data_IF_629466761168
#
_entry.id   IF_629466761168
#
_cell.length_a   1.000
_cell.length_b   1.000
_cell.length_c   1.000
_cell.angle_alpha   90.00
_cell.angle_beta   90.00
_cell.angle_gamma   90.00
#
_symmetry.space_group_name_H-M   'P 1'
#
loop_
_entity.id
_entity.type
_entity.pdbx_description
1 polymer ?
#
# COMPACT_ATOMS: atom_id res chain seq x y z
N UNK A 1 20.92 -44.69 3.97
CA UNK A 1 20.41 -43.86 4.85
C UNK A 1 20.37 -42.71 5.49
N UNK A 2 21.26 -41.30 4.32
CA UNK A 2 21.81 -40.79 4.84
C UNK A 2 21.49 -39.74 3.91
N UNK A 3 20.70 -39.75 2.91
CA UNK A 3 20.13 -39.06 1.78
C UNK A 3 18.84 -38.44 2.14
N UNK A 4 18.09 -38.52 2.87
CA UNK A 4 16.47 -38.60 3.31
C UNK A 4 16.22 -37.16 4.01
N UNK A 5 17.09 -36.83 5.00
CA UNK A 5 17.04 -35.78 6.17
C UNK A 5 17.14 -34.14 5.22
N UNK A 6 17.80 -34.21 4.20
CA UNK A 6 18.14 -33.32 3.53
C UNK A 6 17.14 -32.23 2.89
N UNK A 7 16.02 -33.33 2.44
CA UNK A 7 15.14 -32.10 1.74
C UNK A 7 14.30 -32.03 2.53
N UNK A 8 13.77 -32.30 3.71
CA UNK A 8 12.76 -32.30 4.16
C UNK A 8 12.93 -30.90 4.94
N UNK A 9 14.28 -30.30 5.30
CA UNK A 9 14.68 -28.70 5.95
C UNK A 9 14.24 -27.93 4.76
N UNK A 10 14.21 -27.93 3.74
CA UNK A 10 14.45 -26.93 2.75
C UNK A 10 12.54 -26.82 2.30
N UNK A 11 11.84 -27.89 2.52
CA UNK A 11 10.40 -27.48 2.08
C UNK A 11 9.83 -26.86 3.49
N UNK A 12 10.27 -26.92 4.48
CA UNK A 12 10.08 -26.05 5.90
C UNK A 12 10.46 -24.36 5.67
N UNK A 13 11.14 -24.45 4.97
CA UNK A 13 11.60 -22.84 5.43
C UNK A 13 11.03 -21.61 4.61
N UNK A 14 10.23 -22.56 2.98
CA UNK A 14 9.09 -21.72 2.35
C UNK A 14 8.09 -21.57 2.40
N UNK A 15 7.56 -21.78 4.07
CA UNK A 15 6.13 -21.28 4.38
C UNK A 15 5.72 -20.09 5.46
N UNK A 16 7.31 -19.78 5.94
CA UNK A 16 7.55 -18.65 6.84
C UNK A 16 7.33 -17.19 6.40
N UNK A 17 7.21 -16.87 4.88
CA UNK A 17 7.55 -15.88 4.42
C UNK A 17 6.08 -14.78 4.28
N UNK A 18 4.94 -15.58 3.89
CA UNK A 18 3.53 -15.39 4.10
C UNK A 18 3.05 -14.60 5.28
N UNK A 19 3.49 -15.41 6.19
CA UNK A 19 2.93 -15.40 7.99
C UNK A 19 3.70 -13.84 7.90
N UNK A 20 4.50 -13.64 7.91
CA UNK A 20 5.07 -12.26 8.77
C UNK A 20 4.51 -10.90 7.79
N UNK A 21 3.69 -10.96 6.88
CA UNK A 21 3.67 -9.79 5.72
C UNK A 21 2.47 -9.64 6.44
N UNK A 22 1.02 -10.75 6.55
CA UNK A 22 -0.13 -10.60 7.29
C UNK A 22 -0.17 -9.94 9.01
N UNK A 23 1.09 -10.43 9.49
CA UNK A 23 1.07 -10.09 10.97
C UNK A 23 1.88 -8.30 10.82
N UNK A 24 2.37 -8.22 9.85
CA UNK A 24 2.83 -6.58 9.87
C UNK A 24 1.43 -5.66 9.61
N UNK A 25 1.10 -5.94 8.60
CA UNK A 25 -0.17 -5.20 8.27
C UNK A 25 -1.10 -4.89 9.37
N UNK A 26 -1.67 -6.61 9.85
CA UNK A 26 -2.70 -6.77 10.96
C UNK A 26 -2.07 -5.39 12.48
N UNK A 27 -0.95 -5.79 12.54
CA UNK A 27 -0.20 -5.07 13.74
C UNK A 27 -0.37 -3.68 13.39
N UNK A 28 -0.41 -2.62 12.07
CA UNK A 28 -0.29 -1.13 11.71
C UNK A 28 -1.67 -0.75 11.15
N UNK A 29 -1.83 -1.86 10.72
CA UNK A 29 -3.55 -1.00 9.90
C UNK A 29 -4.81 -1.73 10.83
N UNK A 30 -5.77 -1.24 10.65
CA UNK A 30 -6.92 -1.61 11.30
C UNK A 30 -8.57 -2.35 10.04
N UNK A 31 -7.96 -3.15 9.68
CA UNK A 31 -9.22 -4.21 8.31
C UNK A 31 -10.90 -3.39 8.84
N UNK A 32 -10.87 -2.94 9.91
CA UNK A 32 -12.20 -2.01 10.25
C UNK A 32 -12.60 -1.38 10.14
N UNK A 33 -11.73 -0.63 9.60
CA UNK A 33 -11.36 1.14 9.66
C UNK A 33 -11.41 1.62 7.98
N UNK A 34 -11.78 1.13 6.85
CA UNK A 34 -11.57 1.73 5.64
C UNK A 34 -11.62 3.04 5.50
N UNK A 35 -10.99 3.46 4.49
CA UNK A 35 -10.97 4.76 4.71
C UNK A 35 -11.04 5.29 2.91
N UNK A 36 -11.71 6.13 2.60
CA UNK A 36 -12.24 6.50 0.93
C UNK A 36 -11.58 8.34 0.86
N UNK A 37 -10.34 8.31 0.72
CA UNK A 37 -9.56 9.90 0.81
C UNK A 37 -9.17 10.51 -0.50
N UNK A 38 -9.97 11.78 -0.45
CA UNK A 38 -9.98 12.22 -1.82
C UNK A 38 -8.85 13.74 -1.74
N UNK A 39 -7.84 13.94 -2.74
CA UNK A 39 -6.89 14.65 -1.97
C UNK A 39 -5.82 15.16 -3.22
N UNK A 40 -5.43 16.33 -3.14
CA UNK A 40 -4.04 16.74 -3.85
C UNK A 40 -2.94 16.14 -3.79
N UNK A 41 -2.24 15.38 -4.84
CA UNK A 41 -0.74 14.58 -4.33
C UNK A 41 0.12 15.58 -4.28
N UNK A 42 0.68 15.55 -2.89
CA UNK A 42 1.89 16.69 -2.22
C UNK A 42 3.07 15.72 -2.75
N UNK A 43 3.90 14.68 -2.68
CA UNK A 43 4.99 13.63 -3.24
C UNK A 43 5.10 12.26 -3.20
N UNK A 44 5.76 11.70 -3.79
CA UNK A 44 5.74 10.06 -4.03
C UNK A 44 6.98 9.97 -3.79
N UNK A 45 6.88 8.49 -3.31
CA UNK A 45 8.50 7.72 -2.73
C UNK A 45 8.60 6.93 -3.61
N UNK A 46 9.18 6.12 -4.04
CA UNK A 46 9.45 5.00 -4.78
C UNK A 46 10.27 4.18 -4.10
N UNK A 47 10.09 3.62 -3.11
CA UNK A 47 11.58 2.97 -2.19
C UNK A 47 10.63 1.65 -1.92
N UNK A 48 11.71 1.12 -1.53
CA UNK A 48 12.04 -0.25 -0.83
C UNK A 48 11.62 -0.34 0.63
N UNK A 49 10.99 -0.55 1.19
CA UNK A 49 10.51 -2.11 0.78
C UNK A 49 8.88 -1.64 0.52
N UNK A 50 8.82 -0.47 0.60
CA UNK A 50 7.20 -0.12 0.33
C UNK A 50 7.23 1.45 -0.73
N UNK A 51 6.73 1.85 -1.70
CA UNK A 51 6.18 3.21 -2.30
C UNK A 51 5.27 3.57 -1.20
N UNK A 52 5.27 4.88 -1.68
CA UNK A 52 4.54 6.06 -0.51
C UNK A 52 3.81 7.26 -1.87
N UNK A 53 2.48 7.06 -1.12
CA UNK A 53 1.73 8.71 -1.87
C UNK A 53 1.47 9.18 -0.91
N UNK A 54 1.47 11.10 -0.32
CA UNK A 54 1.32 11.56 0.07
C UNK A 54 0.05 12.59 -0.74
N UNK A 55 -0.97 12.88 0.17
CA UNK A 55 -2.22 13.58 -0.33
C UNK A 55 -2.40 14.77 0.65
N UNK A 56 -2.74 15.56 0.33
CA UNK A 56 -3.38 16.65 1.17
C UNK A 56 -5.13 16.92 0.76
N UNK A 57 -5.43 16.13 2.44
CA UNK A 57 -7.22 15.74 2.51
C UNK A 57 -7.83 16.90 2.75
N UNK A 58 -8.70 17.53 2.43
CA UNK A 58 -9.60 18.75 2.72
C UNK A 58 -10.88 18.17 3.82
N UNK A 59 -11.05 18.30 4.79
CA UNK A 59 -12.05 17.53 5.82
C UNK A 59 -12.90 18.81 5.21
N UNK A 60 -13.99 18.12 5.84
CA UNK A 60 -15.41 19.28 6.03
C UNK A 60 -15.35 20.47 6.27
N UNK A 61 -14.63 20.77 7.61
CA UNK A 61 -14.51 21.58 8.22
C UNK A 61 -13.48 22.71 7.70
N UNK A 62 -13.08 22.28 6.63
CA UNK A 62 -11.79 23.15 5.66
C UNK A 62 -10.76 22.86 6.47
N UNK A 63 -10.46 22.35 7.01
CA UNK A 63 -8.88 21.68 7.34
C UNK A 63 -8.46 20.61 6.78
N UNK A 64 -6.87 21.20 6.02
CA UNK A 64 -6.07 19.99 5.26
C UNK A 64 -5.13 19.56 6.10
N UNK A 65 -5.43 18.16 6.25
CA UNK A 65 -4.63 17.03 6.56
C UNK A 65 -3.90 16.74 5.25
N UNK A 66 -2.25 16.52 5.47
CA UNK A 66 -1.74 15.28 4.99
C UNK A 66 -1.46 14.19 4.99
N UNK A 67 -2.09 13.12 4.27
CA UNK A 67 -1.98 11.79 4.39
C UNK A 67 -0.74 11.12 3.62
N UNK A 68 -0.32 9.90 4.61
CA UNK A 68 0.70 9.03 4.34
C UNK A 68 0.64 8.05 3.68
N UNK A 69 -0.08 7.60 2.14
CA UNK A 69 -0.24 6.51 1.76
C UNK A 69 0.72 5.14 1.53
N UNK A 70 0.80 4.19 2.00
CA UNK A 70 1.90 3.43 2.07
C UNK A 70 1.10 2.36 0.76
N UNK A 71 1.47 2.03 -0.44
CA UNK A 71 1.75 1.42 -1.36
C UNK A 71 2.69 0.10 -1.18
N UNK A 72 2.15 -0.94 -2.27
CA UNK A 72 3.13 -2.10 -2.57
C UNK A 72 4.58 -1.72 -3.07
N UNK A 73 5.37 -2.95 -3.07
CA UNK A 73 6.69 -2.71 -3.60
C UNK A 73 6.90 -1.76 -4.73
N UNK A 74 7.90 -0.86 -5.00
CA UNK A 74 7.59 -0.76 -6.65
C UNK A 74 7.84 -0.98 -7.93
N UNK A 75 8.69 -2.69 -7.43
CA UNK A 75 8.67 -3.55 -8.40
C UNK A 75 6.73 -4.47 -8.62
N UNK A 76 6.33 -3.87 -7.82
CA UNK A 76 5.01 -4.78 -8.28
C UNK A 76 4.04 -3.44 -8.80
N UNK A 77 4.33 -2.50 -8.40
CA UNK A 77 3.15 -1.46 -9.05
C UNK A 77 3.54 -1.19 -10.54
N UNK A 78 5.07 -1.10 -10.89
CA UNK A 78 5.48 -0.98 -12.59
C UNK A 78 5.31 -2.39 -13.09
N UNK A 79 4.85 -3.39 -12.57
CA UNK A 79 3.87 -4.49 -13.40
C UNK A 79 2.60 -4.36 -13.53
N UNK A 80 2.05 -3.33 -12.83
CA UNK A 80 0.85 -3.15 -12.78
C UNK A 80 0.43 -2.21 -13.25
N UNK A 81 1.23 -1.60 -14.46
CA UNK A 81 1.35 -0.45 -15.10
C UNK A 81 1.86 0.84 -14.41
N UNK A 82 2.27 1.06 -13.19
CA UNK A 82 2.49 2.26 -12.64
C UNK A 82 3.99 2.67 -13.09
N UNK A 83 4.50 4.07 -13.41
CA UNK A 83 5.36 4.61 -13.59
C UNK A 83 5.71 5.46 -12.47
N UNK A 84 6.62 6.22 -12.02
CA UNK A 84 6.58 7.18 -11.59
C UNK A 84 6.19 8.71 -11.90
N UNK A 85 6.46 8.42 -13.20
CA UNK A 85 5.68 9.72 -14.06
C UNK A 85 4.37 9.72 -14.53
N UNK A 86 4.01 8.31 -13.74
CA UNK A 86 2.42 8.36 -13.76
C UNK A 86 1.32 9.42 -12.60
N UNK A 87 2.49 10.03 -11.91
CA UNK A 87 1.92 10.48 -10.83
C UNK A 87 2.59 11.80 -10.72
N UNK A 88 1.35 12.98 -10.90
CA UNK A 88 1.59 14.65 -10.99
C UNK A 88 1.83 14.75 -9.64
N UNK A 89 2.21 15.97 -9.40
CA UNK A 89 1.94 16.62 -8.30
C UNK A 89 0.82 18.09 -8.36
N UNK A 90 -0.03 17.76 -7.22
CA UNK A 90 -1.18 18.64 -7.47
C UNK A 90 -2.41 18.07 -8.19
N UNK A 91 -2.14 16.42 -8.76
CA UNK A 91 -3.03 15.95 -9.39
C UNK A 91 -4.32 15.46 -8.20
N UNK A 92 -5.68 15.58 -8.74
CA UNK A 92 -6.49 14.59 -7.39
C UNK A 92 -6.90 14.02 -7.62
N UNK A 93 -6.57 12.83 -6.44
CA UNK A 93 -7.12 11.30 -6.76
C UNK A 93 -7.53 10.62 -5.83
N UNK A 94 -8.12 9.82 -6.00
CA UNK A 94 -8.91 8.83 -4.99
C UNK A 94 -8.01 7.59 -3.99
N UNK A 95 -8.14 7.71 -3.01
CA UNK A 95 -7.48 6.61 -2.14
C UNK A 95 -8.37 5.27 -1.53
N UNK A 96 -8.36 4.48 -1.41
CA UNK A 96 -9.17 3.73 -1.13
C UNK A 96 -8.04 2.93 -0.23
N UNK A 97 -8.48 2.36 1.07
CA UNK A 97 -7.32 1.44 2.02
C UNK A 97 -7.91 1.62 3.52
N UNK A 98 -7.27 1.30 3.87
CA UNK A 98 -7.79 1.50 5.79
C UNK A 98 -6.61 1.58 6.50
N UNK A 99 -7.23 2.59 7.48
CA UNK A 99 -6.83 3.21 8.24
C UNK A 99 -5.37 3.06 9.70
N UNK A 100 -4.30 3.74 9.61
CA UNK A 100 -3.40 3.14 10.70
C UNK A 100 -3.99 3.18 12.42
N UNK A 101 -3.95 1.69 12.92
CA UNK A 101 -4.39 1.93 14.45
C UNK A 101 -3.81 3.22 15.22
N UNK A 102 -2.97 3.82 15.00
CA UNK A 102 -2.59 4.37 15.85
C UNK A 102 -3.11 5.75 15.79
N UNK A 103 -4.33 6.04 15.00
CA UNK A 103 -5.32 6.79 14.17
C UNK A 103 -4.84 8.53 13.76
N UNK A 104 -3.09 8.12 14.14
CA UNK A 104 -2.32 9.16 12.28
C UNK A 104 -3.13 9.34 11.22
N UNK A 105 -2.97 10.14 10.73
CA UNK A 105 -3.17 10.64 8.96
C UNK A 105 -1.81 9.23 8.09
N UNK A 106 -2.89 8.08 8.17
CA UNK A 106 -1.54 7.46 7.54
C UNK A 106 -2.51 6.18 7.33
N UNK A 107 -2.24 5.68 6.17
CA UNK A 107 -3.42 4.58 6.07
C UNK A 107 -2.25 3.68 4.75
N UNK A 108 -2.79 2.43 4.77
CA UNK A 108 -2.70 1.09 3.88
C UNK A 108 -3.18 1.41 2.24
N UNK A 109 -2.88 2.30 1.29
CA UNK A 109 -3.63 2.12 0.14
C UNK A 109 -3.28 0.58 -0.81
N UNK A 110 -5.39 0.44 -0.96
CA UNK A 110 -5.20 -1.16 -1.99
C UNK A 110 -5.36 -0.62 -3.01
N UNK A 111 -6.28 0.28 -3.51
CA UNK A 111 -6.38 1.34 -4.56
C UNK A 111 -5.95 2.70 -4.98
N UNK A 112 -5.75 3.28 -6.07
CA UNK A 112 -5.96 4.71 -6.24
C UNK A 112 -6.60 4.87 -7.91
N UNK A 113 -7.53 5.78 -7.30
CA UNK A 113 -8.12 6.24 -8.73
C UNK A 113 -7.67 7.36 -8.93
N UNK A 114 -6.85 7.55 -10.47
CA UNK A 114 -6.52 8.72 -10.84
C UNK A 114 -7.43 9.76 -11.27
N UNK A 115 -7.04 11.03 -12.09
CA UNK A 115 -7.75 12.27 -12.48
C UNK A 115 -8.56 11.76 -13.63
N UNK A 116 -8.27 10.67 -14.65
CA UNK A 116 -8.96 10.48 -15.97
C UNK A 116 -9.94 8.70 -15.78
N UNK A 117 -9.88 9.08 -14.58
CA UNK A 117 -10.63 7.18 -13.75
C UNK A 117 -10.11 6.57 -14.00
N UNK A 118 -8.76 5.95 -14.19
CA UNK A 118 -8.10 4.70 -13.79
C UNK A 118 -8.02 4.38 -13.01
N UNK A 119 -8.08 3.10 -12.23
CA UNK A 119 -8.24 2.80 -10.86
C UNK A 119 -6.94 1.70 -11.16
N UNK A 120 -5.90 1.78 -10.20
CA UNK A 120 -4.99 0.68 -10.01
C UNK A 120 -4.71 0.33 -9.09
N UNK A 121 -4.87 -0.96 -8.61
CA UNK A 121 -4.39 -1.66 -7.43
C UNK A 121 -3.38 -1.67 -7.07
N UNK A 122 -2.88 -0.56 -6.00
CA UNK A 122 -1.88 -0.30 -4.89
C UNK A 122 -1.46 -1.34 -3.89
N UNK A 123 -2.03 -1.83 -4.02
CA UNK A 123 -2.00 -2.79 -2.48
C UNK A 123 -0.22 -3.75 -2.13
N UNK A 124 -0.03 -4.42 -1.33
CA UNK A 124 1.14 -5.58 -1.03
C UNK A 124 0.42 -6.82 -1.74
N UNK A 125 -0.39 -7.11 -1.61
CA UNK A 125 -1.18 -8.50 -2.22
C UNK A 125 -1.93 -8.31 -3.72
N UNK A 126 -2.16 -9.07 -4.73
CA UNK A 126 -3.03 -9.19 -5.23
C UNK A 126 -4.55 -9.84 -4.73
N UNK A 127 -5.20 -9.07 -5.08
CA UNK A 127 -6.84 -9.55 -4.72
C UNK A 127 -7.55 -11.26 -5.18
N UNK A 128 -7.62 -12.05 -4.66
CA UNK A 128 -7.78 -13.66 -5.30
C UNK A 128 -8.81 -13.12 -6.06
#
# INVERSE_FOLDING_TARGET
>A
MKRTIALAGLAAMLCTASLGAHHAFSAEFDQDKPVLLEGAVTQADWTNPHAWIYIDVKGSDGTVVNWACEMGPPSALLRRGWKKSSIKYGAIIKVEGFAAKNGKAFANATNITMPDGTKIFTGTEEPK
#
